data_IF_744629377625
#
_entry.id   IF_744629377625
#
_cell.length_a   1.000
_cell.length_b   1.000
_cell.length_c   1.000
_cell.angle_alpha   90.00
_cell.angle_beta   90.00
_cell.angle_gamma   90.00
#
_symmetry.space_group_name_H-M   'P 1'
#
loop_
_entity.id
_entity.type
_entity.pdbx_description
1 polymer ?
#
# COMPACT_ATOMS: atom_id res chain seq x y z
N UNK A 1 -18.27 -26.76 18.28
CA UNK A 1 -18.23 -25.25 18.67
C UNK A 1 -18.73 -24.64 18.65
N UNK A 2 -19.92 -23.22 18.61
CA UNK A 2 -20.86 -22.95 18.83
C UNK A 2 -20.50 -21.44 17.75
N UNK A 3 -21.03 -21.16 16.45
CA UNK A 3 -20.78 -20.55 15.61
C UNK A 3 -21.07 -18.66 16.59
N UNK A 4 -20.30 -18.17 17.60
CA UNK A 4 -20.44 -16.82 17.84
C UNK A 4 -20.26 -15.90 16.74
N UNK A 5 -20.80 -14.96 16.70
CA UNK A 5 -20.45 -14.17 15.65
C UNK A 5 -20.50 -12.91 16.39
N UNK A 6 -19.61 -12.08 16.85
CA UNK A 6 -19.70 -10.74 17.32
C UNK A 6 -19.95 -9.29 16.36
N UNK A 7 -20.86 -8.81 17.11
CA UNK A 7 -21.32 -7.33 15.92
C UNK A 7 -20.24 -6.67 15.57
N UNK A 8 -19.86 -6.35 14.60
CA UNK A 8 -19.27 -5.68 14.27
C UNK A 8 -18.90 -4.10 14.32
N UNK A 9 -17.87 -3.75 14.90
CA UNK A 9 -17.99 -1.58 15.08
C UNK A 9 -18.54 -1.11 14.26
N UNK A 10 -19.33 -0.06 14.91
CA UNK A 10 -20.72 0.90 13.57
C UNK A 10 -19.78 1.48 12.42
N UNK A 11 -18.52 0.83 11.90
CA UNK A 11 -18.40 1.24 10.74
C UNK A 11 -18.46 0.55 9.53
N UNK A 12 -18.82 1.16 8.10
CA UNK A 12 -19.51 0.79 7.37
C UNK A 12 -18.26 -0.24 6.81
N UNK A 13 -18.92 -1.02 6.24
CA UNK A 13 -17.30 -1.98 5.43
C UNK A 13 -16.99 -3.45 6.58
N UNK A 14 -16.96 -2.94 7.98
CA UNK A 14 -16.48 -4.34 8.72
C UNK A 14 -18.19 -4.97 9.03
N UNK A 15 -17.30 -6.26 8.77
CA UNK A 15 -18.53 -7.44 8.86
C UNK A 15 -18.43 -8.10 9.99
N UNK A 16 -19.83 -8.55 10.31
CA UNK A 16 -19.66 -9.03 11.62
C UNK A 16 -18.71 -10.66 11.96
N UNK A 17 -17.76 -11.35 13.10
CA UNK A 17 -16.73 -11.56 12.92
C UNK A 17 -17.01 -12.70 13.71
N UNK A 18 -16.18 -14.22 13.22
CA UNK A 18 -16.74 -14.99 13.89
C UNK A 18 -15.75 -15.14 15.42
N UNK A 19 -15.86 -15.83 16.64
CA UNK A 19 -14.91 -15.92 17.66
C UNK A 19 -13.47 -16.28 17.58
N UNK A 20 -13.48 -17.25 16.24
CA UNK A 20 -12.16 -17.87 15.68
C UNK A 20 -11.35 -17.13 15.08
N UNK A 21 -11.83 -15.87 14.16
CA UNK A 21 -11.00 -14.75 13.24
C UNK A 21 -10.40 -13.82 14.37
N UNK A 22 -11.42 -13.51 15.63
CA UNK A 22 -11.11 -12.15 17.04
C UNK A 22 -10.14 -12.46 17.52
N UNK A 23 -10.12 -14.21 17.79
CA UNK A 23 -9.00 -14.28 18.67
C UNK A 23 -8.10 -14.52 18.06
N UNK A 24 -7.61 -15.23 16.45
CA UNK A 24 -6.49 -14.98 15.38
C UNK A 24 -6.26 -13.55 15.31
N UNK A 25 -6.95 -12.21 15.38
CA UNK A 25 -6.37 -11.42 15.45
C UNK A 25 -5.87 -10.58 16.40
N UNK A 26 -6.62 -11.06 17.50
CA UNK A 26 -6.14 -10.31 18.96
C UNK A 26 -4.82 -10.96 19.33
N UNK A 27 -4.69 -12.65 19.03
CA UNK A 27 -3.00 -12.89 18.97
C UNK A 27 -1.67 -12.46 18.33
N UNK A 28 -3.09 -11.65 16.89
CA UNK A 28 -1.66 -10.97 15.93
C UNK A 28 -1.48 -9.65 16.21
N UNK A 29 -2.38 -8.91 16.83
CA UNK A 29 -2.06 -7.50 17.97
C UNK A 29 -0.97 -8.52 19.14
N UNK A 30 -1.31 -9.08 19.61
CA UNK A 30 -0.29 -9.39 20.95
C UNK A 30 1.38 -9.75 20.40
N UNK A 31 1.51 -10.20 18.98
CA UNK A 31 2.97 -10.49 18.54
C UNK A 31 3.29 -9.05 17.66
N UNK A 32 2.44 -8.49 16.66
CA UNK A 32 3.25 -7.14 16.47
C UNK A 32 3.65 -5.93 17.50
N UNK A 33 2.98 -6.17 18.82
CA UNK A 33 3.74 -4.66 19.75
C UNK A 33 4.97 -6.09 20.41
N UNK A 34 4.97 -7.18 20.65
CA UNK A 34 6.38 -7.93 20.61
C UNK A 34 7.45 -7.45 19.95
N UNK A 35 6.88 -7.84 18.47
CA UNK A 35 7.90 -7.38 17.46
C UNK A 35 8.65 -5.90 17.43
N UNK A 36 7.46 -5.09 17.57
CA UNK A 36 7.75 -3.52 17.40
C UNK A 36 8.65 -3.28 18.73
N UNK A 37 8.43 -3.82 20.61
CA UNK A 37 9.77 -3.84 21.09
C UNK A 37 10.64 -3.90 21.31
N UNK A 38 10.99 -5.30 20.67
CA UNK A 38 12.40 -5.56 20.15
C UNK A 38 13.10 -4.67 19.18
N UNK A 39 12.36 -4.30 18.05
CA UNK A 39 12.69 -3.35 16.96
C UNK A 39 13.28 -2.14 17.96
N UNK A 40 12.27 -1.34 19.08
CA UNK A 40 12.60 -0.59 19.90
C UNK A 40 13.44 -0.48 20.76
N UNK A 41 13.77 -1.90 21.01
CA UNK A 41 15.21 -1.83 22.03
C UNK A 41 16.29 -1.52 21.78
N UNK A 42 16.04 -2.47 20.12
CA UNK A 42 17.55 -1.63 18.62
C UNK A 42 17.71 -0.13 18.80
N UNK A 43 16.69 0.02 18.09
CA UNK A 43 16.47 1.59 17.80
C UNK A 43 17.05 2.40 19.15
N UNK A 44 17.12 2.06 20.57
CA UNK A 44 17.05 3.00 21.89
C UNK A 44 18.60 2.11 22.28
N UNK A 45 19.54 1.44 21.65
CA UNK A 45 20.71 0.77 21.78
C UNK A 45 21.63 1.86 21.43
N UNK A 46 22.62 2.44 21.92
CA UNK A 46 23.45 2.95 21.09
C UNK A 46 24.68 2.66 20.46
N UNK A 47 25.48 2.74 18.92
CA UNK A 47 25.94 2.20 18.03
C UNK A 47 25.38 1.67 17.22
N UNK A 48 23.54 1.28 17.16
CA UNK A 48 23.11 0.34 16.46
C UNK A 48 22.36 1.99 15.02
N UNK A 49 22.18 1.51 14.50
CA UNK A 49 21.46 2.24 12.82
C UNK A 49 20.18 2.51 13.38
N UNK A 50 19.54 3.56 14.39
CA UNK A 50 18.07 3.70 14.22
C UNK A 50 17.36 3.77 13.13
N UNK A 51 18.06 4.27 12.19
CA UNK A 51 16.96 5.03 10.78
C UNK A 51 16.50 3.30 10.29
N UNK A 52 17.65 2.40 10.54
CA UNK A 52 16.82 0.91 9.99
C UNK A 52 15.97 0.21 10.82
N UNK A 53 16.15 0.64 12.35
CA UNK A 53 15.34 -0.54 13.03
C UNK A 53 13.42 0.80 13.43
N UNK A 54 13.61 1.87 12.78
CA UNK A 54 12.87 3.15 12.21
C UNK A 54 11.98 2.62 11.34
N UNK A 55 12.75 1.97 9.92
CA UNK A 55 11.79 1.41 8.71
C UNK A 55 11.12 -0.21 8.89
N UNK A 56 12.01 -0.73 9.84
CA UNK A 56 11.50 -2.12 10.84
C UNK A 56 10.13 -1.91 11.50
N UNK A 57 10.11 -1.07 12.59
CA UNK A 57 9.02 -0.52 13.06
C UNK A 57 7.51 -0.27 11.93
N UNK A 58 7.71 0.30 10.92
CA UNK A 58 7.10 0.66 10.30
C UNK A 58 6.61 -0.52 9.20
N UNK A 59 7.76 -1.04 9.30
CA UNK A 59 7.29 -2.60 7.76
C UNK A 59 6.55 -3.60 8.62
N UNK A 60 6.56 -3.56 10.06
CA UNK A 60 6.38 -4.51 11.00
C UNK A 60 4.39 -4.02 10.77
N UNK A 61 4.45 -3.17 11.47
CA UNK A 61 2.96 -2.46 11.47
C UNK A 61 1.82 -2.88 10.05
N UNK A 62 2.91 -2.51 8.72
CA UNK A 62 1.97 -2.70 7.63
C UNK A 62 1.89 -4.36 7.20
N UNK A 63 3.08 -4.71 7.96
CA UNK A 63 2.82 -6.60 7.66
C UNK A 63 1.74 -6.87 8.55
N UNK A 64 1.66 -6.13 9.88
CA UNK A 64 0.18 -6.98 10.74
C UNK A 64 -1.02 -6.58 10.29
N UNK A 65 -0.67 -5.44 9.81
CA UNK A 65 -1.94 -4.56 9.15
C UNK A 65 -2.75 -5.47 8.27
N UNK A 66 -1.50 -5.81 7.03
CA UNK A 66 -2.11 -6.39 6.11
C UNK A 66 -2.36 -7.80 6.29
N UNK A 67 -1.66 -8.34 7.57
CA UNK A 67 -2.11 -9.97 7.99
C UNK A 67 -3.46 -9.91 8.38
N UNK A 68 -3.50 -8.91 9.28
CA UNK A 68 -5.53 -8.72 9.72
C UNK A 68 -6.15 -8.88 8.86
N UNK A 69 -6.11 -8.12 7.76
CA UNK A 69 -7.05 -7.56 6.87
C UNK A 69 -7.39 -8.75 6.39
N UNK A 70 -6.56 -9.61 5.97
CA UNK A 70 -6.56 -11.05 5.23
C UNK A 70 -7.78 -11.97 6.35
N UNK A 71 -7.23 -11.57 7.20
CA UNK A 71 -8.61 -12.56 8.62
C UNK A 71 -9.64 -11.68 8.14
N UNK A 72 -9.81 -10.43 8.86
CA UNK A 72 -11.12 -9.90 8.77
C UNK A 72 -11.72 -9.84 7.13
N UNK A 73 -11.40 -10.14 6.58
CA UNK A 73 -11.75 -9.86 4.63
C UNK A 73 -12.91 -8.21 5.27
N UNK A 74 -12.42 -7.30 5.15
CA UNK A 74 -12.74 -6.18 5.22
C UNK A 74 -13.83 -5.73 3.86
N UNK A 75 -15.00 -5.50 3.74
CA UNK A 75 -15.80 -5.33 1.96
C UNK A 75 -15.24 -4.18 1.92
N UNK A 76 -16.17 -3.67 0.45
CA UNK A 76 -16.16 -2.21 0.34
C UNK A 76 -17.58 -2.05 0.15
N UNK A 77 -17.21 -0.48 0.25
CA UNK A 77 -18.82 0.15 1.23
C UNK A 77 -19.25 0.39 -0.11
N UNK A 78 -20.45 0.31 -0.36
CA UNK A 78 -21.16 0.39 -1.60
C UNK A 78 -21.95 2.17 -1.26
N UNK A 79 -21.05 2.62 -3.05
CA UNK A 79 -21.84 3.91 -2.92
C UNK A 79 -22.65 3.95 -3.89
N UNK A 80 -23.63 5.25 -3.40
CA UNK A 80 -25.08 5.71 -4.39
C UNK A 80 -24.45 5.63 -6.02
N UNK A 81 -23.43 6.64 -5.90
CA UNK A 81 -22.47 6.82 -7.51
C UNK A 81 -22.18 5.98 -8.43
N UNK A 82 -22.29 4.35 -7.93
CA UNK A 82 -21.64 3.34 -8.39
C UNK A 82 -22.32 3.14 -10.11
N UNK A 83 -23.07 3.57 -10.59
CA UNK A 83 -23.51 3.62 -11.96
C UNK A 83 -22.89 4.57 -13.15
N UNK A 84 -22.37 5.79 -12.19
CA UNK A 84 -21.43 6.76 -12.80
C UNK A 84 -20.19 6.37 -12.77
N UNK A 85 -19.69 6.28 -14.05
CA UNK A 85 -18.25 6.00 -14.07
C UNK A 85 -17.49 7.57 -13.76
N UNK A 86 -16.53 7.71 -12.95
CA UNK A 86 -15.75 8.77 -12.92
C UNK A 86 -15.39 9.03 -14.31
N UNK A 87 -15.92 9.78 -15.08
CA UNK A 87 -15.44 9.85 -16.28
C UNK A 87 -15.82 10.94 -16.43
N UNK A 88 -16.21 12.23 -15.47
CA UNK A 88 -16.22 13.78 -16.07
C UNK A 88 -14.84 14.43 -15.58
N UNK A 89 -14.39 14.79 -16.53
CA UNK A 89 -13.26 16.21 -15.68
C UNK A 89 -12.09 15.68 -15.69
N UNK A 90 -11.02 14.77 -16.26
CA UNK A 90 -9.91 14.95 -16.68
C UNK A 90 -10.02 15.51 -18.44
N UNK A 91 -9.91 16.53 -18.51
CA UNK A 91 -9.60 17.61 -19.81
C UNK A 91 -8.33 18.23 -19.60
N UNK A 92 -7.53 17.98 -20.34
CA UNK A 92 -6.04 18.51 -19.33
C UNK A 92 -6.02 20.00 -20.09
N UNK A 93 -5.88 21.30 -19.31
CA UNK A 93 -6.03 22.06 -19.41
C UNK A 93 -5.14 22.70 -20.52
N UNK A 94 -4.59 21.78 -21.46
CA UNK A 94 -3.76 22.02 -22.23
C UNK A 94 -3.43 21.00 -23.32
N UNK A 95 -3.93 21.45 -24.48
CA UNK A 95 -3.58 20.35 -26.14
C UNK A 95 -2.73 19.72 -25.67
N UNK A 96 -2.52 18.38 -25.51
CA UNK A 96 -1.76 17.80 -25.70
C UNK A 96 -0.80 18.03 -27.09
N UNK A 97 0.15 18.45 -27.51
CA UNK A 97 0.84 18.86 -28.34
C UNK A 97 1.25 17.19 -29.02
N UNK A 98 0.68 16.88 -29.86
CA UNK A 98 1.81 15.74 -30.65
C UNK A 98 3.08 16.46 -30.77
N UNK A 99 3.96 15.66 -30.28
CA UNK A 99 5.12 15.86 -30.84
C UNK A 99 5.22 14.62 -32.22
N UNK A 100 5.06 15.81 -33.11
CA UNK A 100 5.73 15.52 -34.60
C UNK A 100 7.10 15.49 -34.28
N UNK A 101 8.21 14.14 -33.89
CA UNK A 101 9.62 13.99 -34.48
C UNK A 101 9.50 14.07 -35.48
N UNK A 102 9.58 15.91 -36.07
CA UNK A 102 10.32 16.00 -36.89
C UNK A 102 11.74 15.67 -37.20
N UNK A 103 12.39 14.58 -37.78
CA UNK A 103 13.33 14.94 -37.63
C UNK A 103 14.34 15.78 -37.92
N UNK A 104 14.94 15.63 -36.50
CA UNK A 104 16.32 16.59 -36.86
C UNK A 104 17.22 15.81 -37.36
N UNK A 105 17.77 16.14 -38.78
CA UNK A 105 18.99 16.20 -39.12
C UNK A 105 19.96 16.20 -38.27
N UNK A 106 20.94 15.62 -37.38
CA UNK A 106 22.36 15.90 -36.57
C UNK A 106 23.06 16.60 -37.38
N UNK A 107 23.57 17.97 -36.79
CA UNK A 107 24.94 18.65 -37.64
C UNK A 107 25.94 18.50 -37.38
N UNK A 108 26.15 17.36 -36.43
CA UNK A 108 27.72 17.10 -36.05
C UNK A 108 27.76 15.39 -36.62
N UNK A 109 27.53 14.76 -37.41
CA UNK A 109 27.58 13.71 -38.04
C UNK A 109 28.72 14.16 -39.27
N UNK A 110 29.78 13.55 -39.03
CA UNK A 110 31.19 13.98 -40.08
C UNK A 110 30.37 12.78 -41.16
N UNK A 111 30.64 13.16 -42.18
CA UNK A 111 30.62 12.23 -43.74
C UNK A 111 31.71 11.42 -43.84
N UNK A 112 31.02 9.79 -43.65
CA UNK A 112 31.69 8.79 -43.47
C UNK A 112 32.79 9.07 -44.54
N UNK A 113 33.98 8.64 -43.83
CA UNK A 113 35.32 8.28 -44.45
C UNK A 113 34.99 6.75 -45.45
N UNK A 114 35.30 6.30 -46.31
CA UNK A 114 35.42 5.34 -46.70
C UNK A 114 36.81 4.05 -46.24
N UNK A 115 36.48 3.11 -46.21
CA UNK A 115 37.42 2.00 -45.78
C UNK A 115 38.19 1.56 -47.18
N UNK A 116 39.80 1.66 -47.03
CA UNK A 116 40.37 1.28 -47.89
C UNK A 116 39.99 -0.43 -47.81
#
# INVERSE_FOLDING_TARGET
MPNEHHQGLPVAGYQPQNAEKVALVNANKVLEERCIRAAESVRDTPGMDGRMAALAITNLQQAFMWLNRAVFEPGRVALPEAGARLRAEFEPPYPVQQQVHAGSADPRLPAGRPHP
#
